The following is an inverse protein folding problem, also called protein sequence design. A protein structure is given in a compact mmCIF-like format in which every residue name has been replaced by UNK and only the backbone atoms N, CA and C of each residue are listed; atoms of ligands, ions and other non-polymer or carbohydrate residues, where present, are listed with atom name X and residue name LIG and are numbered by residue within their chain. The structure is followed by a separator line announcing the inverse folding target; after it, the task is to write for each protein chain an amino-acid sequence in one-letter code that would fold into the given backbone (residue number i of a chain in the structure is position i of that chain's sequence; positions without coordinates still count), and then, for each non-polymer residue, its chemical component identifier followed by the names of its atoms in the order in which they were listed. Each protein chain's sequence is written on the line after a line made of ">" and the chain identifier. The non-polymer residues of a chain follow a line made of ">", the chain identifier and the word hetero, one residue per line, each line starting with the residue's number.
data_IF_385057295265
#
_entry.id   IF_385057295265
#
_cell.length_a   1.000
_cell.length_b   1.000
_cell.length_c   1.000
_cell.angle_alpha   90.00
_cell.angle_beta   90.00
_cell.angle_gamma   90.00
#
_symmetry.space_group_name_H-M   'P 1'
#
loop_
_entity.id
_entity.type
_entity.pdbx_description
1 polymer ?
#
# COMPACT_ATOMS: atom_id res chain seq x y z
N UNK A 1 -12.10 22.90 -4.72
CA UNK A 1 -10.97 22.29 -3.85
C UNK A 1 -10.45 20.74 -4.45
N UNK A 2 -10.04 20.52 -5.63
CA UNK A 2 -9.40 19.47 -6.67
C UNK A 2 -8.12 19.19 -6.50
N UNK A 3 -7.15 19.62 -5.52
CA UNK A 3 -5.95 19.50 -5.88
C UNK A 3 -5.72 18.15 -4.88
N UNK A 4 -6.17 17.74 -3.92
CA UNK A 4 -6.44 16.98 -2.66
C UNK A 4 -6.58 15.85 -3.72
N UNK A 5 -7.65 15.71 -4.63
CA UNK A 5 -8.03 13.86 -5.41
C UNK A 5 -7.17 13.89 -6.08
N UNK A 6 -6.20 14.30 -6.82
CA UNK A 6 -5.16 14.05 -7.55
C UNK A 6 -4.01 13.42 -7.13
N UNK A 7 -3.66 13.59 -5.80
CA UNK A 7 -2.64 13.38 -4.81
C UNK A 7 -3.31 11.43 -4.29
N UNK A 8 -3.74 11.20 -4.26
CA UNK A 8 -4.11 9.72 -3.75
C UNK A 8 -3.97 8.52 -4.45
N UNK A 9 -4.96 9.52 -6.13
CA UNK A 9 -4.41 8.20 -7.14
C UNK A 9 -2.68 8.07 -8.14
N UNK A 10 -2.42 9.59 -7.43
CA UNK A 10 -0.76 9.82 -8.24
C UNK A 10 0.11 9.34 -7.10
N UNK A 11 -0.45 9.03 -5.73
CA UNK A 11 0.44 8.71 -4.66
C UNK A 11 0.53 6.92 -4.81
N UNK A 12 -0.62 6.34 -4.82
CA UNK A 12 -0.76 4.91 -4.91
C UNK A 12 -0.20 4.64 -6.08
N UNK A 13 -0.57 5.21 -7.29
CA UNK A 13 -0.01 4.81 -8.58
C UNK A 13 1.57 4.82 -8.89
N UNK A 14 2.19 5.85 -8.05
CA UNK A 14 3.60 5.94 -8.53
C UNK A 14 4.23 4.69 -7.49
N UNK A 15 3.48 4.30 -6.40
CA UNK A 15 3.78 2.94 -5.21
C UNK A 15 3.75 1.69 -5.93
N UNK A 16 2.78 1.73 -7.27
CA UNK A 16 3.10 0.52 -8.02
C UNK A 16 4.02 0.68 -8.34
N UNK A 17 4.68 1.58 -9.40
CA UNK A 17 6.40 1.23 -9.81
C UNK A 17 7.07 0.94 -9.06
N UNK A 18 7.55 1.80 -7.88
CA UNK A 18 8.08 1.28 -6.41
C UNK A 18 8.35 0.14 -6.18
N UNK A 19 7.16 -0.46 -5.80
CA UNK A 19 7.08 -1.58 -5.59
C UNK A 19 7.38 -2.86 -6.24
N UNK A 20 7.25 -3.13 -7.60
CA UNK A 20 7.66 -3.36 -8.75
C UNK A 20 9.18 -3.43 -8.87
N UNK A 21 9.65 -2.11 -8.66
CA UNK A 21 11.19 -1.82 -8.78
C UNK A 21 11.72 -2.68 -7.46
N UNK A 22 11.31 -2.09 -5.95
CA UNK A 22 11.81 -3.88 -4.77
C UNK A 22 11.57 -4.95 -5.29
N UNK A 23 10.45 -5.66 -5.63
CA UNK A 23 10.41 -6.76 -5.78
C UNK A 23 11.83 -7.13 -6.77
N UNK A 24 12.14 -5.97 -7.93
CA UNK A 24 13.02 -6.84 -8.95
C UNK A 24 14.42 -6.59 -8.34
N UNK A 25 14.35 -5.12 -7.35
CA UNK A 25 15.80 -5.36 -6.68
C UNK A 25 15.77 -6.91 -5.60
N UNK A 26 14.88 -7.25 -5.03
CA UNK A 26 14.78 -8.40 -4.34
C UNK A 26 15.20 -9.56 -5.31
N UNK A 27 14.51 -9.67 -6.16
CA UNK A 27 14.85 -10.58 -7.30
C UNK A 27 16.27 -10.65 -7.74
N UNK A 28 16.73 -9.48 -7.88
CA UNK A 28 18.33 -9.50 -8.57
C UNK A 28 19.23 -9.82 -7.58
N UNK A 29 18.78 -9.29 -6.12
CA UNK A 29 19.69 -9.79 -5.26
C UNK A 29 19.68 -11.06 -4.42
N UNK A 30 19.09 -11.87 -4.64
CA UNK A 30 19.12 -12.99 -4.42
C UNK A 30 18.41 -13.40 -3.01
N UNK A 31 17.94 -12.27 -2.48
CA UNK A 31 17.57 -12.01 -1.20
C UNK A 31 15.80 -12.62 -1.53
N UNK A 32 15.62 -12.73 -2.45
CA UNK A 32 14.18 -14.15 -2.79
C UNK A 32 13.92 -14.83 -1.98
N UNK A 33 12.34 -14.20 -1.91
CA UNK A 33 11.39 -15.25 -0.50
C UNK A 33 10.26 -15.19 -1.61
N UNK A 34 10.03 -16.56 -2.29
CA UNK A 34 9.12 -16.14 -3.29
C UNK A 34 7.72 -15.55 -2.92
N UNK A 35 7.51 -15.77 -1.40
CA UNK A 35 6.02 -15.72 -0.54
C UNK A 35 6.51 -13.82 -0.64
N UNK A 36 7.18 -13.52 -0.31
CA UNK A 36 6.79 -12.03 0.37
C UNK A 36 7.17 -11.23 -1.37
N UNK A 37 8.04 -11.72 -2.01
CA UNK A 37 7.77 -10.86 -3.48
C UNK A 37 6.36 -11.26 -4.03
N UNK A 38 5.78 -12.07 -4.02
CA UNK A 38 4.53 -13.09 -4.72
C UNK A 38 3.52 -11.40 -3.87
N UNK A 39 3.53 -11.23 -2.48
CA UNK A 39 2.65 -10.43 -1.60
C UNK A 39 3.14 -8.76 -2.23
N UNK A 40 3.79 -8.19 -2.31
CA UNK A 40 3.92 -7.15 -2.87
C UNK A 40 3.87 -7.10 -4.40
N UNK A 41 4.13 -8.00 -5.17
CA UNK A 41 3.26 -8.15 -6.47
C UNK A 41 1.90 -7.90 -6.38
N UNK A 42 1.27 -8.96 -5.41
CA UNK A 42 -0.04 -8.86 -5.52
C UNK A 42 -0.36 -7.32 -4.91
N UNK A 43 0.39 -6.93 -4.20
CA UNK A 43 -0.28 -5.34 -3.67
C UNK A 43 -0.11 -4.36 -4.54
N UNK A 44 0.48 -4.48 -5.58
CA UNK A 44 1.32 -3.59 -6.84
C UNK A 44 0.14 -3.56 -7.72
N UNK A 45 -0.59 -4.90 -7.54
CA UNK A 45 -1.51 -5.02 -8.90
C UNK A 45 -2.90 -4.10 -8.59
N UNK A 46 -3.09 -4.36 -7.13
CA UNK A 46 -4.31 -3.75 -6.48
C UNK A 46 -4.00 -2.53 -6.11
N UNK A 47 -3.20 -1.69 -6.16
CA UNK A 47 -3.20 -0.30 -5.26
C UNK A 47 -3.39 0.94 -6.39
N UNK A 48 -3.39 0.69 -7.52
CA UNK A 48 -3.90 1.43 -8.71
C UNK A 48 -6.06 0.83 -8.16
N UNK A 49 -6.35 0.34 -8.54
CA UNK A 49 -7.77 -0.09 -8.10
C UNK A 49 -8.35 0.37 -7.22
N UNK A 50 -7.31 -0.36 -5.65
CA UNK A 50 -7.77 0.77 -4.62
C UNK A 50 -7.61 2.59 -4.27
N UNK A 51 -6.70 3.33 -5.58
CA UNK A 51 -6.75 4.58 -5.21
C UNK A 51 -7.92 5.46 -6.19
N UNK A 52 -8.61 4.41 -6.84
CA UNK A 52 -9.93 4.68 -7.56
C UNK A 52 -10.94 4.74 -6.47
N UNK A 53 -10.82 3.84 -5.70
CA UNK A 53 -11.57 3.25 -4.24
C UNK A 53 -12.26 4.48 -3.89
N UNK A 54 -10.62 5.09 -3.01
CA UNK A 54 -10.78 6.30 -2.24
C UNK A 54 -11.23 7.30 -3.08
N UNK A 55 -11.00 7.59 -4.83
CA UNK A 55 -11.23 8.93 -4.97
C UNK A 55 -12.98 8.40 -4.98
N UNK A 56 -13.58 7.45 -5.56
CA UNK A 56 -14.91 7.38 -5.96
C UNK A 56 -15.34 7.24 -4.23
N UNK A 57 -15.16 7.45 -3.30
CA UNK A 57 -15.55 6.99 -1.86
C UNK A 57 -16.01 8.91 -1.08
N UNK A 58 -14.93 9.41 -2.00
CA UNK A 58 -15.30 11.22 -1.48
C UNK A 58 -16.73 11.52 -2.44
N UNK A 59 -17.31 11.00 -3.33
CA UNK A 59 -18.12 11.91 -4.12
C UNK A 59 -19.85 11.66 -2.98
N UNK A 60 -19.49 10.94 -1.99
CA UNK A 60 -20.60 10.80 -1.20
C UNK A 60 -19.85 10.58 0.46
N UNK A 61 -20.65 11.68 1.43
CA UNK A 61 -20.59 11.79 2.88
C UNK A 61 -20.60 10.80 3.63
N UNK A 62 -20.95 9.35 3.37
CA UNK A 62 -21.19 8.20 3.86
C UNK A 62 -20.09 7.44 3.33
N UNK A 63 -19.63 7.41 2.71
CA UNK A 63 -18.63 6.82 1.88
C UNK A 63 -17.22 6.93 2.35
N UNK A 64 -16.79 8.54 2.48
CA UNK A 64 -15.76 9.04 2.58
C UNK A 64 -15.11 8.89 3.80
N UNK A 65 -15.53 8.80 4.78
CA UNK A 65 -14.57 8.30 6.08
C UNK A 65 -14.01 6.93 5.71
N UNK A 66 -14.62 5.97 5.41
CA UNK A 66 -14.27 4.62 4.98
C UNK A 66 -13.37 4.60 4.05
N UNK A 67 -13.14 5.20 2.55
CA UNK A 67 -12.31 5.31 1.62
C UNK A 67 -11.08 6.13 2.72
N UNK A 68 -11.51 7.28 3.56
CA UNK A 68 -10.05 7.88 4.63
C UNK A 68 -9.15 6.68 4.89
N UNK A 69 -10.47 5.63 5.69
CA UNK A 69 -9.47 4.65 6.54
C UNK A 69 -8.87 3.58 5.34
N UNK A 70 -9.53 3.09 4.00
CA UNK A 70 -8.68 2.54 3.43
C UNK A 70 -7.47 3.05 2.72
N UNK A 71 -7.54 4.66 2.53
CA UNK A 71 -6.24 5.47 2.10
C UNK A 71 -5.29 5.51 3.60
N UNK A 72 -5.53 5.43 4.77
CA UNK A 72 -4.54 5.07 6.28
C UNK A 72 -4.23 3.62 5.99
N UNK A 73 -4.41 2.94 5.76
CA UNK A 73 -3.91 1.39 5.66
C UNK A 73 -3.48 1.46 4.73
N UNK A 74 -2.98 1.89 3.26
CA UNK A 74 -2.27 1.96 2.75
C UNK A 74 -0.45 2.96 2.59
N UNK A 75 -0.80 3.93 3.43
CA UNK A 75 -0.06 4.62 4.01
C UNK A 75 0.29 4.20 5.17
N UNK A 76 0.14 3.42 5.77
CA UNK A 76 0.84 2.84 6.96
C UNK A 76 1.97 1.70 6.86
N UNK A 77 1.31 0.93 5.56
CA UNK A 77 2.30 -0.03 4.48
C UNK A 77 3.63 0.90 3.80
N UNK A 78 3.02 1.65 3.57
CA UNK A 78 4.32 2.54 2.45
C UNK A 78 5.25 3.02 3.48
N UNK A 79 4.67 3.50 4.78
CA UNK A 79 5.81 4.10 6.22
C UNK A 79 6.30 2.47 6.04
N UNK A 80 6.10 1.52 6.66
CA UNK A 80 6.70 0.52 7.16
C UNK A 80 7.62 -0.09 6.15
N UNK A 81 7.05 -0.24 4.91
CA UNK A 81 8.43 -0.42 3.80
C UNK A 81 9.08 0.41 3.52
N UNK A 82 9.50 1.66 3.39
CA UNK A 82 10.20 2.80 3.40
C UNK A 82 11.27 2.82 5.12
N UNK A 83 10.51 1.96 6.55
CA UNK A 83 11.27 2.09 7.39
C UNK A 83 12.67 0.69 7.18
N UNK A 84 12.03 -0.15 6.24
CA UNK A 84 12.67 -1.74 6.31
C UNK A 84 13.48 -1.44 4.61
N UNK A 85 13.88 -0.57 3.96
CA UNK A 85 15.19 -0.28 3.64
C UNK A 85 14.92 -0.92 1.92
N UNK A 86 13.89 -1.51 1.34
CA UNK A 86 14.13 -2.36 0.39
C UNK A 86 14.52 -1.59 -1.02
N UNK A 87 14.47 -0.59 -1.22
CA UNK A 87 14.92 0.05 -2.29
C UNK A 87 15.94 -0.11 -3.09
N UNK A 88 17.29 -0.19 -2.33
CA UNK A 88 18.63 -0.43 -2.41
C UNK A 88 18.92 -1.30 -3.81
N UNK A 89 19.44 -0.51 -4.89
CA UNK A 89 19.86 -1.64 -6.17
C UNK A 89 20.54 -2.48 -5.70
N UNK A 90 20.33 -3.43 -6.66
CA UNK A 90 21.10 -4.91 -6.71
C UNK A 90 22.08 -4.39 -6.54
N UNK A 91 23.10 -3.55 -7.50
CA UNK A 91 24.07 -3.64 -7.64
C UNK A 91 24.85 -2.68 -7.09
N UNK A 92 24.46 -2.16 -5.54
CA UNK A 92 24.93 -1.45 -4.98
C UNK A 92 25.47 -2.23 -3.47
N UNK A 93 24.89 -3.46 -3.83
CA UNK A 93 25.39 -4.80 -2.49
C UNK A 93 26.23 -5.21 -2.81
N UNK A 94 27.60 -6.01 -2.50
CA UNK A 94 28.42 -7.10 -2.49
C UNK A 94 27.81 -8.14 -1.96
N UNK A 95 27.25 -8.88 -2.62
CA UNK A 95 26.75 -10.49 -1.83
C UNK A 95 27.20 -11.26 -1.16
N UNK A 96 28.39 -11.26 -1.40
CA UNK A 96 29.12 -12.28 -0.29
C UNK A 96 29.79 -11.32 0.84
N UNK A 97 29.28 -9.84 1.31
CA UNK A 97 29.30 -9.96 2.72
C UNK A 97 27.98 -9.37 3.50
N UNK A 98 27.61 -10.96 4.15
CA UNK A 98 26.50 -10.79 4.55
C UNK A 98 26.35 -9.46 5.52
N UNK A 99 27.28 -8.85 6.55
CA UNK A 99 27.32 -7.84 7.16
C UNK A 99 27.19 -6.50 6.57
N UNK A 100 27.54 -6.50 5.38
CA UNK A 100 27.07 -5.28 4.54
C UNK A 100 25.70 -5.62 3.90
N UNK A 101 25.29 -6.67 3.76
CA UNK A 101 23.50 -6.98 3.81
C UNK A 101 23.00 -6.73 4.27
N UNK A 102 23.37 -7.31 6.23
CA UNK A 102 22.58 -6.40 7.05
C UNK A 102 22.72 -5.05 7.34
N UNK A 103 23.25 -4.48 7.14
CA UNK A 103 23.79 -3.17 6.97
C UNK A 103 23.13 -2.22 6.18
N UNK A 104 23.08 -2.36 5.06
CA UNK A 104 22.30 -1.65 4.03
C UNK A 104 20.65 -2.45 3.98
N UNK A 105 20.20 -3.43 4.00
CA UNK A 105 19.43 -3.64 3.74
C UNK A 105 19.31 -4.11 5.58
N UNK A 106 17.76 -3.54 6.04
CA UNK A 106 17.16 -3.82 7.10
C UNK A 106 16.46 -4.77 7.71
N UNK A 107 17.20 -5.92 6.74
CA UNK A 107 16.24 -7.38 6.55
C UNK A 107 17.14 -8.09 7.73
N UNK A 108 15.91 -8.57 8.72
CA UNK A 108 17.15 -9.49 9.57
C UNK A 108 16.57 -10.58 8.36
N UNK A 109 17.69 -11.54 8.31
CA UNK A 109 17.46 -12.57 7.32
C UNK A 109 16.94 -13.81 8.31
N UNK A 110 17.38 -13.99 9.94
CA UNK A 110 16.33 -14.47 10.46
C UNK A 110 14.99 -14.56 10.90
N UNK A 111 14.53 -12.95 10.61
CA UNK A 111 12.85 -12.39 11.37
C UNK A 111 12.01 -12.30 10.09
N UNK A 112 12.42 -13.15 8.76
CA UNK A 112 11.34 -12.91 7.71
C UNK A 112 10.26 -13.13 7.91
N UNK A 113 9.79 -14.56 8.05
CA UNK A 113 8.68 -15.08 8.78
C UNK A 113 7.99 -13.87 9.44
N UNK A 114 8.41 -13.02 10.16
CA UNK A 114 7.70 -12.00 11.28
C UNK A 114 7.46 -10.96 10.10
N UNK A 115 8.43 -10.47 9.38
CA UNK A 115 7.77 -9.79 7.73
C UNK A 115 7.10 -9.99 6.94
N UNK A 116 6.83 -11.47 6.43
CA UNK A 116 5.99 -11.97 5.48
C UNK A 116 4.65 -11.98 6.33
N UNK A 117 4.88 -12.60 7.67
CA UNK A 117 2.85 -12.51 8.50
C UNK A 117 2.78 -10.73 8.78
N UNK A 118 3.60 -10.20 9.04
CA UNK A 118 3.62 -8.48 9.10
C UNK A 118 2.90 -8.10 7.50
N UNK A 119 3.62 -8.23 6.67
CA UNK A 119 3.13 -7.85 5.31
C UNK A 119 1.79 -8.26 4.77
N UNK A 120 1.59 -9.74 5.19
CA UNK A 120 0.24 -10.38 4.79
C UNK A 120 -1.03 -9.58 5.93
N UNK A 121 -0.85 -9.21 7.09
CA UNK A 121 -1.80 -8.79 8.26
C UNK A 121 -1.71 -7.43 7.33
N UNK A 122 -0.92 -6.39 6.38
CA UNK A 122 -1.07 -5.28 6.05
C UNK A 122 -2.41 -5.39 4.74
N UNK A 123 -1.93 -6.52 4.01
CA UNK A 123 -2.48 -6.90 2.83
C UNK A 123 -4.04 -7.05 3.21
N UNK A 124 -4.15 -7.88 4.21
CA UNK A 124 -5.68 -8.53 4.71
C UNK A 124 -6.48 -6.94 4.86
N UNK A 125 -5.50 -6.42 6.14
CA UNK A 125 -6.58 -5.29 6.37
C UNK A 125 -6.76 -4.21 4.92
N UNK A 126 -6.21 -4.37 4.37
CA UNK A 126 -6.38 -3.16 3.20
C UNK A 126 -7.58 -3.89 2.31
N UNK A 127 -7.55 -5.14 1.79
CA UNK A 127 -8.49 -6.28 1.51
C UNK A 127 -9.78 -6.02 1.75
N UNK A 128 -9.97 -6.08 3.36
CA UNK A 128 -11.18 -5.59 3.94
C UNK A 128 -11.82 -4.88 3.70
N UNK A 129 -10.70 -3.69 3.59
CA UNK A 129 -10.94 -2.18 3.76
C UNK A 129 -11.78 -1.47 2.30
N UNK A 130 -10.62 -2.29 1.75
CA UNK A 130 -11.31 -1.92 0.19
C UNK A 130 -12.53 -2.92 -0.26
N UNK A 131 -13.04 -3.83 0.66
CA UNK A 131 -14.49 -4.78 -0.05
C UNK A 131 -15.45 -3.79 0.72
N UNK A 132 -14.73 -3.25 1.87
CA UNK A 132 -16.03 -2.28 2.64
C UNK A 132 -16.48 -1.05 1.86
N UNK A 133 -15.43 -0.35 1.24
CA UNK A 133 -15.63 0.90 0.86
C UNK A 133 -16.11 0.60 -0.41
N UNK A 134 -16.34 -0.88 -1.05
CA UNK A 134 -16.67 -0.81 -3.04
C UNK A 134 -18.44 -1.45 -2.13
N UNK A 135 -18.85 -2.41 -1.54
CA UNK A 135 -19.62 -2.23 -0.79
C UNK A 135 -20.61 -1.26 -0.37
N UNK A 136 -20.19 -0.05 0.22
CA UNK A 136 -20.52 1.25 0.57
C UNK A 136 -20.72 2.20 -0.65
N UNK A 137 -20.10 2.04 -1.58
CA UNK A 137 -19.90 2.62 -3.39
C UNK A 137 -21.63 2.14 -3.61
N UNK A 138 -21.45 0.77 -3.33
CA UNK A 138 -22.52 -0.13 -4.53
C UNK A 138 -23.58 0.06 -3.92
N UNK A 139 -23.93 0.42 -2.60
CA UNK A 139 -25.03 0.53 -1.91
C UNK A 139 -25.59 1.79 -2.11
N UNK A 140 -24.45 3.07 -2.87
CA UNK A 140 -25.06 4.42 -2.92
C UNK A 140 -25.21 4.79 -4.23
N UNK A 141 -25.05 3.93 -5.32
CA UNK A 141 -24.85 3.93 -6.47
C UNK A 141 -24.09 4.63 -6.81
N UNK A 142 -22.84 4.77 -6.82
CA UNK A 142 -21.55 5.51 -7.08
C UNK A 142 -20.88 4.21 -8.01
N UNK A 143 -20.85 5.34 -9.27
CA UNK A 143 -20.00 4.69 -10.19
C UNK A 143 -18.59 4.88 -10.31
N UNK A 144 -18.20 3.36 -10.05
CA UNK A 144 -16.79 3.14 -9.79
C UNK A 144 -15.86 3.12 -11.37
N UNK A 145 -15.09 3.31 -11.81
CA UNK A 145 -14.79 3.33 -12.95
C UNK A 145 -13.91 1.67 -13.07
N UNK A 146 -14.32 1.11 -14.34
CA UNK A 146 -14.03 -0.35 -14.59
C UNK A 146 -12.68 -0.83 -14.77
N UNK A 147 -12.05 -1.53 -13.50
CA UNK A 147 -11.17 -1.90 -12.94
C UNK A 147 -10.84 -3.55 -13.12
N UNK A 148 -9.37 -4.31 -13.43
CA UNK A 148 -9.62 -5.69 -13.42
C UNK A 148 -9.25 -6.53 -11.86
N UNK A 149 -9.93 -5.72 -10.64
CA UNK A 149 -10.04 -6.16 -9.54
C UNK A 149 -11.46 -6.41 -9.36
N UNK A 150 -11.32 -8.07 -8.57
CA UNK A 150 -12.79 -8.37 -8.52
C UNK A 150 -13.17 -7.83 -6.74
N UNK A 151 -13.73 -6.97 -6.50
CA UNK A 151 -13.84 -6.73 -5.14
C UNK A 151 -14.97 -7.25 -4.92
N UNK A 152 -15.10 -8.09 -3.08
CA UNK A 152 -16.12 -9.02 -2.43
C UNK A 152 -17.20 -8.03 -2.37
N UNK A 153 -18.18 -8.66 -2.64
CA UNK A 153 -19.61 -7.85 -2.11
C UNK A 153 -19.85 -8.54 -0.42
N UNK A 154 -19.44 -7.45 0.59
CA UNK A 154 -19.67 -7.85 1.44
C UNK A 154 -20.80 -7.43 2.40
N UNK A 155 -21.74 -7.64 3.47
CA UNK A 155 -22.50 -6.87 3.87
C UNK A 155 -22.15 -5.49 4.12
N UNK A 156 -23.13 -4.28 4.36
CA UNK A 156 -22.41 -2.88 4.64
C UNK A 156 -22.10 -3.20 5.80
N UNK A 157 -21.49 -3.11 6.30
CA UNK A 157 -20.85 -2.74 7.21
C UNK A 157 -21.07 -1.18 8.38
N UNK A 158 -21.20 -1.28 9.52
CA UNK A 158 -21.71 0.09 10.34
C UNK A 158 -20.82 1.29 9.75
N UNK A 159 -21.78 2.69 10.49
CA UNK A 159 -21.10 3.89 9.76
C UNK A 159 -19.89 3.60 10.95
N UNK A 160 -18.57 4.30 10.37
CA UNK A 160 -17.10 4.18 10.93
C UNK A 160 -16.70 5.96 11.15
N UNK A 161 -16.97 5.39 12.51
CA UNK A 161 -16.87 6.92 13.44
C UNK A 161 -15.84 7.87 12.77
N UNK A 162 -15.87 9.16 13.05
CA UNK A 162 -15.05 10.41 12.52
C UNK A 162 -13.27 9.24 12.80
N UNK A 163 -12.52 9.66 11.73
CA UNK A 163 -11.38 8.60 11.04
C UNK A 163 -10.49 9.97 11.86
N UNK A 164 -9.11 9.43 12.39
CA UNK A 164 -8.19 10.29 12.94
C UNK A 164 -8.04 12.03 12.44
N UNK A 165 -7.92 12.83 13.27
CA UNK A 165 -8.05 14.30 12.73
C UNK A 165 -6.60 14.71 11.64
N UNK A 166 -5.99 13.54 11.63
CA UNK A 166 -4.50 13.85 11.58
C UNK A 166 -4.03 13.58 9.44
N UNK A 167 -5.46 13.56 8.93
CA UNK A 167 -5.02 13.60 7.66
C UNK A 167 -4.41 13.90 6.83
N UNK A 168 -3.78 15.22 7.10
CA UNK A 168 -2.69 16.31 6.88
C UNK A 168 -1.56 15.88 7.25
N UNK A 169 -1.01 15.12 8.53
CA UNK A 169 0.12 14.43 9.19
C UNK A 169 0.47 13.64 8.26
N UNK A 170 -0.60 12.72 7.58
CA UNK A 170 -0.64 11.47 7.30
C UNK A 170 -0.05 11.38 5.49
N UNK A 171 -0.56 12.83 5.02
CA UNK A 171 -0.13 12.92 3.15
C UNK A 171 1.19 13.54 3.38
N UNK A 172 1.70 14.08 4.60
CA UNK A 172 2.97 14.26 4.40
C UNK A 172 3.91 13.15 5.05
N UNK A 173 3.42 12.43 5.79
CA UNK A 173 4.19 11.08 6.24
C UNK A 173 4.37 9.94 4.95
N UNK A 174 3.55 10.26 4.15
CA UNK A 174 3.39 9.47 2.98
C UNK A 174 3.80 9.55 1.91
N UNK A 175 4.18 11.14 1.71
CA UNK A 175 5.34 11.84 0.83
C UNK A 175 6.61 11.67 1.18
N UNK A 176 6.60 11.43 2.40
CA UNK A 176 8.19 11.67 2.90
C UNK A 176 8.39 9.80 2.53
N UNK A 177 8.08 9.07 2.89
CA UNK A 177 7.81 7.66 2.79
C UNK A 177 8.23 7.37 1.33
N UNK A 178 7.23 7.94 0.61
CA UNK A 178 7.10 7.50 -1.04
C UNK A 178 8.23 8.49 -1.65
N UNK A 179 9.30 9.45 -1.24
CA UNK A 179 10.59 10.21 -1.58
C UNK A 179 10.97 9.54 -0.89
N UNK A 180 11.11 8.77 0.08
CA UNK A 180 12.46 7.57 0.29
C UNK A 180 12.50 6.45 -0.35
N UNK A 181 11.19 6.12 -0.75
CA UNK A 181 11.21 4.68 -1.44
C UNK A 181 11.89 4.87 -3.23
N UNK A 182 11.20 6.34 -3.59
CA UNK A 182 12.00 6.73 -4.89
C UNK A 182 13.21 7.02 -5.31
N UNK A 183 13.83 7.11 -3.92
CA UNK A 183 15.84 7.42 -3.80
C UNK A 183 16.38 5.94 -3.94
#
# INVERSE_FOLDING_TARGET
>A
MPEETNIAVEILGTIQTTLNTITNNLGANRLDRRSFRKYLGDYAERAASDGRLINASRQDSQCANRGLLLAYAHMELICWLAKSNYTISSTSVKWYSWRKLFAKYRLPLLAVTSQTSHLTKHLQNIGKLADQVFADLDANDILIPPDSIKYRKVPLAQPVGSPPDESHDLIRRATLAQKKLSQ
#
